data_IF_454149057156
#
_entry.id   IF_454149057156
#
_cell.length_a   1.000
_cell.length_b   1.000
_cell.length_c   1.000
_cell.angle_alpha   90.00
_cell.angle_beta   90.00
_cell.angle_gamma   90.00
#
_symmetry.space_group_name_H-M   'P 1'
#
loop_
_entity.id
_entity.type
_entity.pdbx_description
1 polymer ?
#
# COMPACT_ATOMS: atom_id res chain seq x y z
N UNK A 1 -41.82 -67.17 -5.51
CA UNK A 1 -41.08 -66.35 -4.43
C UNK A 1 -40.45 -65.40 -5.41
N UNK A 2 -40.68 -64.19 -5.73
CA UNK A 2 -40.11 -63.21 -6.94
C UNK A 2 -38.93 -61.96 -5.61
N UNK A 3 -37.81 -62.15 -5.81
CA UNK A 3 -36.83 -61.34 -5.39
C UNK A 3 -36.87 -60.24 -5.95
N UNK A 4 -37.41 -58.94 -5.63
CA UNK A 4 -36.37 -57.85 -5.81
C UNK A 4 -35.34 -57.22 -5.53
N UNK A 5 -34.55 -56.62 -6.45
CA UNK A 5 -33.40 -56.11 -6.26
C UNK A 5 -33.18 -54.75 -6.05
N UNK A 6 -33.13 -53.87 -4.91
CA UNK A 6 -33.06 -52.74 -4.76
C UNK A 6 -31.51 -52.12 -4.93
N UNK A 7 -31.66 -51.48 -5.87
CA UNK A 7 -30.34 -50.94 -6.23
C UNK A 7 -30.00 -49.73 -5.53
N UNK A 8 -29.04 -49.77 -4.48
CA UNK A 8 -28.27 -48.70 -3.29
C UNK A 8 -27.75 -47.35 -4.66
N UNK A 9 -28.04 -46.57 -5.20
CA UNK A 9 -27.12 -45.79 -5.77
C UNK A 9 -26.02 -44.78 -5.17
N UNK A 10 -25.16 -45.35 -4.60
CA UNK A 10 -24.10 -44.30 -3.80
C UNK A 10 -23.72 -42.63 -4.66
N UNK A 11 -24.30 -42.24 -3.69
CA UNK A 11 -24.17 -40.76 -5.20
C UNK A 11 -22.76 -40.17 -4.43
N UNK A 12 -21.23 -40.40 -5.03
CA UNK A 12 -20.39 -40.13 -4.39
C UNK A 12 -19.90 -38.27 -4.48
N UNK A 13 -20.33 -37.58 -3.96
CA UNK A 13 -20.01 -36.43 -3.66
C UNK A 13 -18.37 -35.71 -3.55
N UNK A 14 -17.59 -35.80 -4.69
CA UNK A 14 -16.32 -35.35 -4.66
C UNK A 14 -16.43 -33.80 -4.56
N UNK A 15 -15.79 -33.30 -3.45
CA UNK A 15 -15.30 -32.14 -3.08
C UNK A 15 -15.00 -31.24 -3.96
N UNK A 16 -15.97 -29.73 -5.00
CA UNK A 16 -15.47 -29.06 -5.39
C UNK A 16 -14.35 -28.62 -4.76
N UNK A 17 -13.02 -28.56 -5.50
CA UNK A 17 -11.80 -28.00 -5.29
C UNK A 17 -11.70 -26.49 -5.46
N UNK A 18 -11.87 -26.11 -4.65
CA UNK A 18 -11.92 -24.61 -4.69
C UNK A 18 -10.92 -23.86 -5.20
N UNK A 19 -10.41 -23.47 -6.44
CA UNK A 19 -9.16 -22.78 -7.05
C UNK A 19 -8.78 -21.66 -5.85
N UNK A 20 -8.06 -21.88 -5.35
CA UNK A 20 -7.10 -21.16 -4.61
C UNK A 20 -7.24 -19.10 -5.53
N UNK A 21 -7.70 -18.61 -5.74
CA UNK A 21 -7.75 -17.11 -6.42
C UNK A 21 -6.02 -16.54 -5.81
N UNK A 22 -5.08 -16.83 -6.68
CA UNK A 22 -3.73 -15.72 -6.15
C UNK A 22 -3.82 -14.26 -6.85
N UNK A 23 -3.07 -13.30 -5.62
CA UNK A 23 -2.75 -12.25 -6.01
C UNK A 23 -1.33 -11.97 -5.67
N UNK A 24 -0.83 -11.54 -6.83
CA UNK A 24 0.88 -10.70 -6.48
C UNK A 24 0.81 -9.26 -6.64
N UNK A 25 1.26 -9.28 -5.42
CA UNK A 25 0.82 -7.46 -5.59
C UNK A 25 2.17 -6.82 -5.16
N UNK A 26 2.57 -5.74 -5.42
CA UNK A 26 3.79 -5.00 -5.59
C UNK A 26 3.47 -3.59 -4.56
N UNK A 27 4.12 -3.90 -3.38
CA UNK A 27 4.08 -1.85 -2.99
C UNK A 27 5.27 -1.51 -3.03
N UNK A 28 4.92 -0.47 -3.78
CA UNK A 28 6.62 0.07 -4.01
C UNK A 28 6.54 1.56 -3.23
N UNK A 29 7.37 1.77 -2.22
CA UNK A 29 7.35 3.34 -1.59
C UNK A 29 8.20 3.27 -0.34
N UNK A 30 7.92 3.77 0.70
CA UNK A 30 9.31 4.41 2.10
C UNK A 30 8.75 3.96 2.80
N UNK A 31 9.01 4.50 4.00
CA UNK A 31 8.74 4.38 5.55
C UNK A 31 7.23 4.71 5.40
N UNK A 32 6.43 5.08 4.81
CA UNK A 32 5.08 5.01 5.08
C UNK A 32 4.40 3.52 4.41
N UNK A 33 5.43 2.86 3.89
CA UNK A 33 4.84 1.46 3.09
C UNK A 33 5.61 0.50 4.35
N UNK A 34 6.92 0.59 4.55
CA UNK A 34 7.74 -0.52 5.09
C UNK A 34 7.69 -0.38 6.35
N UNK A 35 6.89 0.86 7.42
CA UNK A 35 6.75 0.92 9.01
C UNK A 35 5.65 -0.01 8.91
N UNK A 36 5.11 -0.45 10.50
CA UNK A 36 4.14 -1.20 10.99
C UNK A 36 3.61 -2.37 10.14
N UNK A 37 4.74 -2.59 9.32
CA UNK A 37 4.22 -4.10 8.55
C UNK A 37 3.27 -4.18 7.59
N UNK A 38 3.13 -2.66 7.39
CA UNK A 38 1.82 -2.13 6.85
C UNK A 38 1.25 -3.53 5.71
N UNK A 39 1.91 -3.44 4.93
CA UNK A 39 1.82 -4.19 3.60
C UNK A 39 1.69 -6.33 3.72
N UNK A 40 2.25 -6.76 5.00
CA UNK A 40 1.66 -7.77 6.00
C UNK A 40 0.12 -7.45 6.46
N UNK A 41 -0.26 -6.44 7.07
CA UNK A 41 -1.40 -6.13 7.32
C UNK A 41 -2.48 -6.63 6.45
N UNK A 42 -2.01 -5.74 5.47
CA UNK A 42 -3.15 -5.66 4.37
C UNK A 42 -3.10 -6.77 3.58
N UNK A 43 -1.95 -7.97 3.63
CA UNK A 43 -2.34 -9.50 3.14
C UNK A 43 -3.30 -9.88 4.32
N UNK A 44 -3.59 -9.91 5.18
CA UNK A 44 -3.98 -10.62 6.53
C UNK A 44 -5.64 -9.91 6.61
N UNK A 45 -5.90 -8.56 5.89
CA UNK A 45 -7.10 -8.13 5.96
C UNK A 45 -7.65 -8.73 4.74
N UNK A 46 -6.45 -8.81 3.43
CA UNK A 46 -7.07 -9.72 1.95
C UNK A 46 -7.40 -10.99 2.25
N UNK A 47 -6.81 -11.85 2.89
CA UNK A 47 -6.86 -13.13 3.01
C UNK A 47 -8.30 -13.64 3.79
N UNK A 48 -8.39 -12.72 4.76
CA UNK A 48 -9.56 -13.16 5.73
C UNK A 48 -10.80 -12.61 5.29
N UNK A 49 -10.64 -11.30 4.73
CA UNK A 49 -11.87 -10.60 3.86
C UNK A 49 -12.11 -11.56 2.64
N UNK A 50 -11.37 -12.64 2.38
CA UNK A 50 -11.31 -12.98 1.22
C UNK A 50 -11.24 -14.63 0.99
N UNK A 51 -12.28 -15.50 1.55
CA UNK A 51 -11.63 -16.81 2.34
C UNK A 51 -11.43 -17.41 1.01
N UNK A 52 -10.25 -18.31 0.68
CA UNK A 52 -9.39 -19.03 -0.52
C UNK A 52 -8.50 -18.14 -1.07
N UNK A 53 -8.25 -16.66 -0.92
CA UNK A 53 -7.45 -15.84 -1.73
C UNK A 53 -5.95 -15.81 -1.10
N UNK A 54 -4.86 -16.46 -1.74
CA UNK A 54 -3.45 -16.51 -1.61
C UNK A 54 -3.09 -14.58 -1.85
N UNK A 55 -2.87 -14.07 -0.98
CA UNK A 55 -2.42 -12.99 -1.25
C UNK A 55 -0.72 -12.53 -1.19
N UNK A 56 0.15 -12.88 -2.26
CA UNK A 56 1.46 -12.42 -2.16
C UNK A 56 1.82 -11.19 -1.76
N UNK A 57 2.88 -10.83 -1.44
CA UNK A 57 3.15 -9.36 -1.05
C UNK A 57 4.89 -9.43 -1.25
N UNK A 58 5.05 -8.39 -2.18
CA UNK A 58 6.99 -7.92 -2.54
C UNK A 58 6.55 -6.67 -2.58
N UNK A 59 7.55 -6.23 -2.29
CA UNK A 59 7.92 -4.60 -1.61
C UNK A 59 9.18 -4.11 -2.24
N UNK A 60 9.24 -3.09 -2.36
CA UNK A 60 10.34 -1.82 -2.75
C UNK A 60 10.88 -0.57 -1.96
N UNK A 61 11.49 -0.90 -1.06
CA UNK A 61 11.32 0.19 0.22
C UNK A 61 12.44 0.87 -0.32
N UNK A 62 12.34 2.36 -0.08
CA UNK A 62 13.85 3.25 -0.01
C UNK A 62 13.14 4.66 0.73
N UNK A 63 14.10 4.58 2.15
CA UNK A 63 13.20 5.79 3.51
C UNK A 63 13.54 7.16 2.89
N UNK A 64 12.41 7.46 3.03
CA UNK A 64 11.83 8.96 2.54
C UNK A 64 12.39 9.54 1.14
N UNK A 65 11.97 8.12 0.06
CA UNK A 65 11.91 8.40 -1.51
C UNK A 65 11.04 8.27 -1.77
N UNK A 66 10.84 9.27 -3.08
CA UNK A 66 9.91 9.20 -3.93
C UNK A 66 9.51 8.60 -5.43
N UNK A 67 8.38 8.51 -5.94
CA UNK A 67 7.79 7.66 -6.71
C UNK A 67 9.25 8.06 -8.11
N UNK A 68 9.65 9.62 -8.73
CA UNK A 68 10.53 10.09 -8.74
C UNK A 68 12.03 9.62 -8.47
N UNK A 69 12.33 9.35 -7.65
CA UNK A 69 13.67 8.69 -6.70
C UNK A 69 13.21 6.91 -7.11
N UNK A 70 12.06 6.84 -7.06
CA UNK A 70 11.97 5.06 -7.04
C UNK A 70 12.43 4.56 -9.10
N UNK A 71 11.95 5.79 -9.40
CA UNK A 71 12.25 5.69 -11.16
C UNK A 71 13.84 5.74 -11.62
N UNK A 72 14.35 6.75 -10.57
CA UNK A 72 15.94 6.93 -11.20
C UNK A 72 16.69 5.86 -10.17
N UNK A 73 15.77 4.97 -9.62
CA UNK A 73 16.40 3.93 -8.72
C UNK A 73 16.33 2.34 -9.45
N UNK A 74 15.62 2.55 -10.80
CA UNK A 74 15.53 1.32 -11.77
C UNK A 74 14.24 0.46 -11.02
N UNK A 75 13.66 1.02 -9.84
CA UNK A 75 12.18 0.39 -9.79
C UNK A 75 11.22 -0.33 -11.04
N UNK A 76 11.03 0.61 -11.98
CA UNK A 76 10.37 0.19 -12.98
C UNK A 76 10.95 -0.75 -13.76
N UNK A 77 12.21 -1.41 -13.67
CA UNK A 77 12.33 -2.64 -14.58
C UNK A 77 11.95 -3.85 -13.41
N UNK A 78 11.66 -3.41 -12.52
CA UNK A 78 10.60 -5.00 -11.48
C UNK A 78 9.24 -4.95 -12.19
N UNK A 79 8.61 -4.18 -12.42
CA UNK A 79 7.22 -3.84 -13.45
C UNK A 79 7.34 -4.18 -14.79
N UNK A 80 8.53 -3.88 -15.23
CA UNK A 80 8.19 -4.32 -17.07
C UNK A 80 9.10 -5.76 -17.27
N UNK A 81 9.97 -6.43 -16.24
CA UNK A 81 10.45 -7.68 -16.47
C UNK A 81 10.07 -8.32 -17.46
N UNK A 82 8.77 -8.25 -18.22
CA UNK A 82 7.95 -8.80 -19.25
C UNK A 82 8.66 -8.49 -20.55
N UNK A 83 9.05 -7.22 -20.51
CA UNK A 83 9.34 -6.28 -21.97
C UNK A 83 10.36 -5.35 -21.82
N UNK A 84 11.58 -5.02 -20.65
CA UNK A 84 12.38 -4.42 -20.79
C UNK A 84 13.66 -4.90 -21.38
N UNK A 85 13.86 -3.77 -22.22
CA UNK A 85 15.36 -3.87 -23.21
C UNK A 85 16.38 -4.32 -22.28
N UNK A 86 17.48 -5.25 -22.75
CA UNK A 86 18.94 -5.48 -21.77
C UNK A 86 19.75 -3.79 -22.05
N UNK A 87 19.28 -3.14 -22.77
CA UNK A 87 20.19 -1.98 -23.17
C UNK A 87 19.38 -0.89 -22.12
N UNK A 88 18.25 -0.97 -21.50
CA UNK A 88 17.40 -0.14 -20.10
C UNK A 88 17.81 -0.54 -19.31
N UNK A 89 18.01 -1.83 -19.32
CA UNK A 89 18.58 -2.37 -17.90
C UNK A 89 19.99 -1.48 -17.61
N UNK A 90 20.93 -1.76 -18.53
CA UNK A 90 22.67 -1.76 -18.95
C UNK A 90 22.56 0.04 -18.72
N UNK A 91 21.71 0.31 -19.45
CA UNK A 91 22.18 2.27 -19.26
C UNK A 91 21.85 2.87 -17.68
N UNK A 92 20.22 2.12 -16.81
CA UNK A 92 19.76 2.36 -15.62
C UNK A 92 21.35 1.46 -14.45
N UNK A 93 21.99 0.68 -14.99
CA UNK A 93 23.03 0.27 -14.03
C UNK A 93 24.28 1.01 -14.38
N UNK A 94 24.71 1.43 -15.82
CA UNK A 94 25.78 2.87 -15.84
C UNK A 94 25.42 4.08 -14.83
N UNK A 95 24.62 4.43 -15.02
CA UNK A 95 23.62 5.54 -14.20
C UNK A 95 23.43 5.64 -12.76
N UNK A 96 23.31 4.41 -12.31
CA UNK A 96 23.61 4.08 -10.82
C UNK A 96 25.13 3.63 -10.29
N UNK A 97 25.55 2.81 -11.91
CA UNK A 97 27.37 2.90 -11.04
C UNK A 97 28.09 4.11 -10.84
N UNK A 98 27.48 5.12 -11.48
CA UNK A 98 28.13 6.98 -11.31
C UNK A 98 27.74 7.69 -9.93
N UNK A 99 26.31 7.16 -9.72
CA UNK A 99 25.72 7.72 -8.35
C UNK A 99 26.01 7.23 -7.54
N UNK A 100 26.60 5.96 -7.40
CA UNK A 100 27.00 5.60 -6.25
C UNK A 100 28.80 5.63 -5.65
N UNK A 101 29.43 6.61 -6.78
CA UNK A 101 30.55 7.58 -6.21
C UNK A 101 30.22 8.21 -5.39
N UNK A 102 28.58 8.79 -4.70
CA UNK A 102 28.76 10.05 -4.31
C UNK A 102 28.32 9.49 -2.90
N UNK A 103 28.84 9.17 -1.73
CA UNK A 103 28.57 8.76 -0.42
C UNK A 103 27.49 9.12 0.44
N UNK A 104 26.64 10.19 -0.20
CA UNK A 104 25.40 10.86 0.23
C UNK A 104 24.72 10.08 -0.60
N UNK A 105 24.71 9.41 -1.59
CA UNK A 105 23.09 8.49 -2.43
C UNK A 105 23.46 7.38 -2.06
N UNK A 106 22.63 6.82 -0.77
CA UNK A 106 22.60 5.13 0.48
C UNK A 106 22.45 4.75 -0.83
N UNK A 107 21.45 4.90 -1.50
CA UNK A 107 20.30 4.16 -2.07
C UNK A 107 20.94 3.95 -3.84
N UNK A 108 21.74 4.13 -4.44
CA UNK A 108 22.70 3.97 -5.70
C UNK A 108 22.53 2.68 -5.85
N UNK A 109 23.78 2.58 -4.78
CA UNK A 109 24.82 0.80 -4.70
C UNK A 109 23.40 -0.24 -4.29
N UNK A 110 22.18 0.06 -3.72
CA UNK A 110 21.61 -1.31 -3.78
C UNK A 110 20.79 -1.57 -5.13
N UNK A 111 19.93 0.03 -5.46
CA UNK A 111 19.27 0.23 -7.03
C UNK A 111 20.48 -0.56 -7.97
N UNK A 112 21.66 -0.16 -8.43
CA UNK A 112 22.80 -0.69 -9.05
C UNK A 112 22.54 -2.50 -8.78
N UNK A 113 22.66 -3.06 -7.65
CA UNK A 113 23.10 -4.51 -7.33
C UNK A 113 21.43 -5.01 -7.83
N UNK A 114 20.35 -4.62 -7.81
CA UNK A 114 19.35 -5.04 -8.52
C UNK A 114 19.16 -5.78 -10.05
N UNK A 115 19.85 -4.17 -11.00
CA UNK A 115 19.90 -3.83 -11.94
C UNK A 115 20.91 -5.15 -12.89
N UNK A 116 22.41 -4.99 -11.78
CA UNK A 116 23.40 -6.08 -12.28
C UNK A 116 22.60 -7.73 -12.06
N UNK A 117 21.89 -7.79 -11.32
CA UNK A 117 21.45 -8.93 -10.69
C UNK A 117 20.34 -9.08 -12.08
N UNK A 118 19.38 -8.39 -12.44
CA UNK A 118 18.45 -8.61 -13.78
C UNK A 118 19.20 -9.00 -15.16
N UNK A 119 20.49 -7.93 -15.20
CA UNK A 119 21.52 -8.14 -16.53
C UNK A 119 22.04 -9.82 -16.53
N UNK A 120 22.24 -10.01 -14.92
CA UNK A 120 23.24 -11.34 -14.80
C UNK A 120 22.02 -12.87 -15.52
N UNK A 121 20.63 -12.16 -15.07
CA UNK A 121 19.20 -13.13 -14.88
C UNK A 121 18.69 -13.11 -16.46
N UNK A 122 18.76 -12.18 -17.91
CA UNK A 122 18.71 -12.08 -18.72
C UNK A 122 18.15 -12.99 -19.60
N UNK A 123 17.07 -13.21 -20.33
CA UNK A 123 15.59 -12.35 -19.49
C UNK A 123 15.24 -12.79 -19.02
N UNK A 124 15.15 -11.61 -17.49
CA UNK A 124 14.34 -11.86 -16.31
C UNK A 124 13.40 -12.83 -16.36
N UNK A 125 13.24 -13.48 -15.04
CA UNK A 125 12.58 -14.13 -14.71
C UNK A 125 10.74 -13.45 -14.56
N UNK A 126 10.01 -13.92 -15.04
CA UNK A 126 9.02 -12.78 -14.63
C UNK A 126 7.91 -13.07 -13.68
N UNK A 127 7.90 -12.01 -12.91
CA UNK A 127 6.63 -11.90 -11.59
C UNK A 127 5.77 -11.67 -12.47
N UNK A 128 4.57 -11.86 -12.67
CA UNK A 128 3.55 -11.42 -13.07
C UNK A 128 2.72 -10.68 -11.95
N UNK A 129 2.65 -9.19 -12.53
CA UNK A 129 2.31 -8.17 -11.33
C UNK A 129 0.35 -8.33 -10.98
N UNK A 130 -0.62 -8.76 -10.47
CA UNK A 130 -2.03 -8.65 -10.37
C UNK A 130 -2.27 -7.12 -9.96
N UNK A 131 -1.35 -6.67 -9.03
CA UNK A 131 -1.70 -5.29 -7.96
C UNK A 131 -0.08 -5.06 -8.01
N UNK A 132 -0.36 -3.21 -8.36
CA UNK A 132 1.17 -2.58 -8.25
C UNK A 132 0.28 -1.28 -7.17
N UNK A 133 0.82 -1.17 -5.84
CA UNK A 133 0.62 -0.46 -5.29
C UNK A 133 1.62 1.16 -5.01
N UNK A 134 1.30 1.96 -5.50
CA UNK A 134 2.44 3.39 -5.40
C UNK A 134 1.84 4.59 -4.38
N UNK A 135 3.07 4.02 -3.72
CA UNK A 135 2.89 5.28 -2.58
C UNK A 135 3.15 7.00 -2.88
N UNK A 136 2.26 7.84 -2.49
CA UNK A 136 3.03 9.22 -2.07
C UNK A 136 4.05 9.80 -0.83
N UNK A 137 4.78 10.67 -1.16
CA UNK A 137 5.23 11.28 0.05
C UNK A 137 5.69 12.48 -0.08
N UNK A 138 4.92 13.15 0.37
CA UNK A 138 5.18 14.88 -0.14
C UNK A 138 5.36 15.73 -1.19
N UNK A 139 5.39 14.90 -2.32
CA UNK A 139 5.40 14.98 -3.34
C UNK A 139 3.71 15.09 -4.14
N UNK A 140 2.89 14.99 -3.71
CA UNK A 140 1.51 15.02 -3.96
C UNK A 140 1.32 16.52 -3.66
N UNK A 141 1.61 17.49 -3.01
CA UNK A 141 1.16 18.64 -2.69
C UNK A 141 0.94 19.49 -3.68
N UNK A 142 2.19 20.01 -4.96
CA UNK A 142 2.52 20.87 -5.40
C UNK A 142 1.08 20.59 -6.73
N UNK A 143 -0.11 20.15 -6.60
CA UNK A 143 -1.32 19.82 -7.49
C UNK A 143 -0.72 19.33 -8.44
N UNK A 144 -1.19 19.62 -9.88
CA UNK A 144 -1.10 18.57 -11.21
C UNK A 144 0.18 18.36 -11.70
N UNK A 145 0.96 19.68 -11.21
CA UNK A 145 2.54 19.43 -11.49
C UNK A 145 3.75 18.97 -10.81
N UNK A 146 2.92 18.60 -9.47
CA UNK A 146 4.04 17.85 -8.78
C UNK A 146 5.05 16.60 -8.93
N UNK A 147 5.74 16.22 -8.94
CA UNK A 147 6.02 14.51 -8.75
C UNK A 147 5.33 13.72 -8.90
N UNK A 148 4.87 12.95 -8.13
CA UNK A 148 3.51 12.06 -7.41
C UNK A 148 3.04 12.30 -9.28
N UNK A 149 2.18 13.14 -9.43
CA UNK A 149 1.26 13.51 -10.48
C UNK A 149 2.03 13.11 -11.53
N UNK A 150 3.72 13.15 -11.90
CA UNK A 150 4.00 12.84 -13.10
C UNK A 150 4.48 11.11 -13.37
N UNK A 151 4.97 10.73 -12.21
CA UNK A 151 5.77 9.40 -12.42
C UNK A 151 4.50 8.39 -12.11
N UNK A 152 3.48 8.78 -11.12
CA UNK A 152 2.14 7.49 -11.01
C UNK A 152 1.75 7.30 -12.49
N UNK A 153 1.37 7.67 -13.30
CA UNK A 153 1.10 7.85 -14.74
C UNK A 153 2.62 7.07 -15.38
N UNK A 154 3.50 7.19 -15.13
CA UNK A 154 4.26 5.76 -15.54
C UNK A 154 4.95 4.81 -15.58
N UNK A 155 4.44 4.95 -13.94
CA UNK A 155 4.46 3.44 -13.40
C UNK A 155 3.04 2.76 -13.89
N UNK A 156 2.31 3.22 -13.77
CA UNK A 156 0.60 2.81 -14.41
C UNK A 156 0.85 2.54 -15.64
N UNK A 157 1.33 3.04 -16.61
CA UNK A 157 1.85 2.45 -18.09
C UNK A 157 2.04 0.73 -17.97
N UNK A 158 3.42 0.80 -17.30
CA UNK A 158 3.88 -0.37 -16.84
C UNK A 158 2.89 -1.29 -16.24
N UNK A 159 2.24 -0.95 -15.31
CA UNK A 159 1.45 -1.96 -14.76
C UNK A 159 0.10 -2.52 -15.96
N UNK A 160 -0.16 -1.58 -16.42
CA UNK A 160 -1.61 -2.09 -17.69
C UNK A 160 -1.18 -2.64 -18.60
N UNK A 161 0.11 -2.50 -19.08
CA UNK A 161 1.26 -3.30 -20.23
C UNK A 161 0.92 -4.79 -19.71
N UNK A 162 1.11 -5.38 -18.63
CA UNK A 162 0.59 -6.55 -18.56
C UNK A 162 -0.62 -7.12 -17.41
N UNK A 163 -2.05 -6.39 -17.49
CA UNK A 163 -2.63 -6.35 -16.98
C UNK A 163 -3.15 -6.39 -15.32
N UNK A 164 -2.33 -5.42 -14.78
CA UNK A 164 -1.91 -5.11 -13.32
C UNK A 164 -3.03 -4.25 -13.31
N UNK A 165 -3.37 -4.05 -11.73
CA UNK A 165 -4.05 -3.31 -11.45
C UNK A 165 -3.18 -2.00 -10.78
N UNK A 166 -3.78 -0.56 -10.53
CA UNK A 166 -2.97 0.16 -10.13
C UNK A 166 -3.73 0.81 -8.73
N UNK A 167 -3.09 0.79 -7.50
CA UNK A 167 -3.41 1.16 -6.36
C UNK A 167 -2.66 2.19 -5.66
N UNK A 168 -3.28 3.85 -6.05
CA UNK A 168 -2.08 4.80 -5.13
C UNK A 168 -2.38 5.14 -3.80
N UNK A 169 -1.85 4.64 -3.04
CA UNK A 169 -1.67 4.73 -1.83
C UNK A 169 -1.05 6.22 -1.40
N UNK A 170 -2.47 7.26 -1.28
CA UNK A 170 -1.34 8.46 -1.11
C UNK A 170 -1.42 8.98 0.59
N UNK A 171 -0.49 9.17 0.64
CA UNK A 171 -0.35 9.64 2.26
C UNK A 171 -0.07 10.91 2.57
N UNK A 172 -0.16 10.91 4.03
CA UNK A 172 -0.75 12.45 4.74
C UNK A 172 0.72 12.83 5.78
N UNK A 173 1.50 12.60 4.97
CA UNK A 173 2.72 13.40 6.79
C UNK A 173 2.42 14.55 7.12
N UNK A 174 1.78 15.60 6.27
CA UNK A 174 1.52 17.19 6.78
C UNK A 174 0.27 17.44 7.33
N UNK A 175 -0.69 16.60 7.24
CA UNK A 175 -1.69 17.10 8.11
C UNK A 175 -2.34 15.64 10.04
N UNK A 176 -1.13 15.30 10.56
CA UNK A 176 -1.35 14.29 11.24
C UNK A 176 -1.08 15.09 12.83
N UNK A 177 -2.10 14.21 13.22
CA UNK A 177 -1.99 14.97 15.08
C UNK A 177 -1.05 14.39 15.75
N UNK A 178 0.07 14.83 16.90
CA UNK A 178 0.66 13.71 17.13
C UNK A 178 0.24 13.84 19.30
N UNK A 179 -0.84 14.46 19.07
CA UNK A 179 -1.64 14.67 19.96
C UNK A 179 -3.12 14.48 20.34
N UNK A 180 -3.66 14.81 20.99
CA UNK A 180 -5.60 14.87 20.90
C UNK A 180 -5.63 16.27 20.79
N UNK A 181 -6.36 16.46 20.27
CA UNK A 181 -6.81 18.05 19.41
C UNK A 181 -8.26 18.19 19.97
N UNK A 182 -8.59 19.60 20.20
CA UNK A 182 -9.57 20.23 20.73
C UNK A 182 -10.97 20.45 19.25
N UNK A 183 -10.45 20.65 18.04
CA UNK A 183 -11.13 21.32 17.01
C UNK A 183 -10.92 20.58 15.73
N UNK A 184 -11.31 20.06 14.64
CA UNK A 184 -11.28 19.39 13.55
C UNK A 184 -10.31 20.45 12.94
N UNK A 185 -9.15 19.73 11.76
CA UNK A 185 -8.64 20.91 10.71
C UNK A 185 -9.17 21.56 9.84
N UNK A 186 -9.11 22.41 8.94
CA UNK A 186 -9.64 22.71 7.98
C UNK A 186 -9.75 22.04 6.76
N UNK A 187 -11.14 20.99 6.51
CA UNK A 187 -11.03 20.59 5.05
C UNK A 187 -10.49 21.06 3.51
N UNK A 188 -10.48 22.22 3.30
CA UNK A 188 -10.00 23.24 2.03
C UNK A 188 -8.98 22.43 1.69
N UNK A 189 -7.73 22.60 2.19
CA UNK A 189 -6.62 21.64 1.74
C UNK A 189 -6.80 20.45 1.02
N UNK A 190 -7.16 19.96 2.02
CA UNK A 190 -7.54 17.78 2.27
C UNK A 190 -8.37 18.18 0.70
N UNK A 191 -9.65 18.40 0.56
CA UNK A 191 -10.30 18.69 -0.72
C UNK A 191 -9.74 19.18 -1.81
N UNK A 192 -8.83 20.26 -2.00
CA UNK A 192 -8.24 20.14 -2.57
C UNK A 192 -7.37 19.36 -3.23
N UNK A 193 -6.39 19.02 -2.88
CA UNK A 193 -5.33 17.97 -2.47
C UNK A 193 -6.14 16.43 -3.33
N UNK A 194 -7.41 15.76 -3.13
CA UNK A 194 -8.34 15.09 -2.93
C UNK A 194 -9.05 15.21 -4.27
N UNK A 195 -9.45 16.56 -4.66
CA UNK A 195 -9.60 16.72 -6.42
C UNK A 195 -8.88 16.36 -7.28
N UNK A 196 -7.35 17.04 -7.33
CA UNK A 196 -5.92 16.36 -7.71
C UNK A 196 -6.15 14.49 -8.25
N UNK A 197 -5.92 14.53 -6.91
CA UNK A 197 -5.59 13.29 -6.70
C UNK A 197 -6.75 12.43 -7.78
N UNK A 198 -8.36 12.76 -7.85
CA UNK A 198 -9.00 11.76 -8.23
C UNK A 198 -9.24 12.07 -9.74
N UNK A 199 -8.29 13.08 -10.45
CA UNK A 199 -8.32 13.63 -11.67
C UNK A 199 -6.89 12.90 -12.33
N UNK A 200 -6.10 12.65 -11.53
CA UNK A 200 -4.94 11.73 -12.07
C UNK A 200 -5.33 9.95 -11.29
N UNK A 201 -6.47 9.77 -10.74
CA UNK A 201 -7.16 8.59 -10.49
C UNK A 201 -7.84 7.52 -11.27
N UNK A 202 -8.54 8.96 -12.54
CA UNK A 202 -9.75 8.79 -13.30
C UNK A 202 -9.00 8.59 -14.07
N UNK A 203 -7.76 9.26 -14.79
CA UNK A 203 -7.06 9.75 -15.97
C UNK A 203 -6.24 8.05 -16.61
N UNK A 204 -5.59 7.60 -15.08
CA UNK A 204 -5.16 6.35 -14.79
C UNK A 204 -5.58 5.68 -14.80
N UNK A 205 -6.99 5.46 -14.58
CA UNK A 205 -7.68 4.15 -14.16
C UNK A 205 -7.15 3.08 -12.48
N UNK A 206 -6.82 4.19 -12.01
CA UNK A 206 -6.43 3.77 -10.27
C UNK A 206 -7.30 3.63 -9.41
N UNK A 207 -7.56 2.68 -8.35
CA UNK A 207 -8.27 3.06 -7.10
C UNK A 207 -7.15 3.61 -6.21
N UNK A 208 -7.83 4.35 -5.13
CA UNK A 208 -7.18 5.30 -4.20
C UNK A 208 -7.60 5.08 -2.77
N UNK A 209 -6.27 4.90 -2.08
CA UNK A 209 -6.24 4.88 -0.68
C UNK A 209 -5.88 6.34 -0.07
N UNK A 210 -7.11 7.13 0.46
CA UNK A 210 -7.29 8.55 -0.17
C UNK A 210 -6.63 9.13 1.78
N UNK A 211 -5.40 8.68 2.34
CA UNK A 211 -5.48 9.40 3.95
C UNK A 211 -5.70 10.60 4.43
N UNK A 212 -5.20 11.13 3.38
CA UNK A 212 -6.05 12.88 3.86
C UNK A 212 -7.74 12.65 4.57
N UNK A 213 -8.18 12.44 3.55
CA UNK A 213 -9.45 12.34 3.61
C UNK A 213 -9.70 11.70 5.33
N UNK A 214 -9.35 10.20 5.29
CA UNK A 214 -9.47 9.57 6.39
C UNK A 214 -8.94 9.74 7.40
N UNK A 215 -7.64 10.35 7.87
CA UNK A 215 -7.22 11.26 8.81
C UNK A 215 -7.97 12.49 9.49
N UNK A 216 -8.79 13.13 8.34
CA UNK A 216 -9.54 14.28 8.40
C UNK A 216 -10.59 13.83 9.27
N UNK A 217 -10.93 12.76 9.17
CA UNK A 217 -12.48 12.15 9.44
C UNK A 217 -11.94 11.32 10.78
N UNK A 218 -10.89 11.14 11.10
CA UNK A 218 -10.61 10.67 12.10
C UNK A 218 -10.52 11.87 13.41
N UNK A 219 -9.69 12.73 13.23
CA UNK A 219 -9.21 13.87 13.55
C UNK A 219 -10.93 14.77 14.27
N UNK A 220 -12.03 14.36 13.12
CA UNK A 220 -13.84 14.74 13.66
C UNK A 220 -14.24 14.01 14.47
N UNK A 221 -14.14 12.53 13.83
CA UNK A 221 -15.03 11.39 14.91
C UNK A 221 -14.15 10.80 16.18
N UNK A 222 -13.05 11.03 16.56
CA UNK A 222 -12.39 10.05 17.02
C UNK A 222 -10.41 11.49 17.22
N UNK A 223 -10.85 12.56 17.91
CA UNK A 223 -10.44 13.74 18.34
C UNK A 223 -9.24 13.21 19.04
N UNK A 224 -9.63 12.08 19.54
CA UNK A 224 -8.52 11.89 21.52
C UNK A 224 -7.51 10.55 20.74
N UNK A 225 -7.56 10.73 19.45
CA UNK A 225 -6.77 9.35 18.87
C UNK A 225 -5.58 10.25 17.86
N UNK A 226 -4.16 10.40 18.58
CA UNK A 226 -3.22 10.42 18.10
C UNK A 226 -2.92 9.58 16.49
N UNK A 227 -2.42 10.47 15.35
CA UNK A 227 -2.41 9.82 13.71
C UNK A 227 -0.48 9.73 13.50
N UNK A 228 0.14 10.88 14.59
CA UNK A 228 1.81 10.08 14.54
C UNK A 228 2.33 10.00 15.85
N UNK A 229 3.35 9.35 16.04
CA UNK A 229 4.60 9.59 17.38
C UNK A 229 4.62 11.17 17.84
N UNK A 230 4.65 11.12 18.63
CA UNK A 230 5.15 12.24 19.63
C UNK A 230 6.54 12.46 19.21
N UNK A 231 7.37 11.11 19.50
CA UNK A 231 8.65 11.69 18.92
C UNK A 231 9.58 11.28 18.32
N UNK A 232 8.79 11.11 16.92
CA UNK A 232 8.79 10.52 15.34
C UNK A 232 7.79 11.08 14.30
N UNK A 233 8.21 12.36 13.71
CA UNK A 233 6.84 12.79 12.49
C UNK A 233 6.17 11.29 11.70
N UNK A 234 6.79 10.33 11.85
CA UNK A 234 6.28 9.06 11.37
C UNK A 234 4.48 8.84 11.44
N UNK A 235 3.90 8.41 10.69
CA UNK A 235 1.92 8.01 11.40
C UNK A 235 2.42 6.98 12.64
N UNK A 236 1.90 6.98 13.31
CA UNK A 236 1.71 5.95 14.09
C UNK A 236 0.57 4.51 14.25
N UNK A 237 0.64 3.52 14.74
CA UNK A 237 0.17 1.99 14.56
C UNK A 237 -1.06 2.63 13.92
N UNK A 238 -1.83 3.68 14.91
CA UNK A 238 -3.25 3.97 14.91
C UNK A 238 -3.63 4.40 13.09
N UNK A 239 -2.73 5.05 12.68
CA UNK A 239 -2.81 6.02 11.51
C UNK A 239 -2.16 4.66 10.09
N UNK A 240 -1.62 4.10 10.93
CA UNK A 240 -1.32 2.72 10.20
C UNK A 240 -2.67 1.17 9.58
N UNK A 241 -3.03 1.56 10.83
CA UNK A 241 -4.29 0.59 10.63
C UNK A 241 -5.65 0.81 9.85
N UNK A 242 -5.25 2.33 9.81
CA UNK A 242 -6.23 3.05 8.79
C UNK A 242 -5.77 2.90 7.53
N UNK A 243 -4.84 3.05 7.96
CA UNK A 243 -3.73 3.05 5.87
C UNK A 243 -4.48 1.38 5.82
N UNK A 244 -3.98 0.39 6.19
CA UNK A 244 -4.27 -0.91 5.23
C UNK A 244 -6.16 -1.29 5.38
N UNK A 245 -6.92 -0.67 6.32
CA UNK A 245 -8.47 -0.67 5.69
C UNK A 245 -8.64 0.14 4.63
N UNK A 246 -7.96 1.23 4.33
CA UNK A 246 -7.95 1.99 3.50
C UNK A 246 -7.35 1.30 1.75
N UNK A 247 -6.60 0.42 1.83
CA UNK A 247 -6.02 0.23 0.65
C UNK A 247 -6.37 -1.60 0.85
N UNK A 248 -7.66 -2.39 1.92
CA UNK A 248 -7.63 -3.16 1.78
C UNK A 248 -9.21 -2.78 0.79
N UNK A 249 -10.11 -1.63 0.88
CA UNK A 249 -11.07 -1.07 0.89
C UNK A 249 -10.89 -0.79 -0.81
N UNK A 250 -9.82 -0.37 -0.92
CA UNK A 250 -8.97 0.36 -2.69
C UNK A 250 -8.69 -0.90 -3.51
N UNK A 251 -8.64 -2.09 -2.96
CA UNK A 251 -8.13 -3.03 -3.64
C UNK A 251 -9.12 -3.69 -3.96
N UNK A 252 -10.41 -4.31 -2.97
CA UNK A 252 -11.45 -5.05 -3.29
C UNK A 252 -12.96 -4.49 -3.53
N UNK A 253 -13.28 -2.69 -3.11
CA UNK A 253 -13.75 -2.30 -3.10
C UNK A 253 -15.06 -2.62 -1.75
N UNK A 254 -14.50 -3.21 -1.22
CA UNK A 254 -15.26 -3.88 -0.46
C UNK A 254 -14.67 -2.94 0.93
N UNK A 255 -16.11 -2.99 2.16
CA UNK A 255 -15.79 -2.50 3.43
C UNK A 255 -14.68 -3.08 4.54
N UNK A 256 -13.88 -2.92 5.16
CA UNK A 256 -13.01 -2.88 6.08
C UNK A 256 -13.65 -3.63 6.86
N UNK A 257 -15.01 -3.37 7.66
CA UNK A 257 -16.03 -3.31 8.88
C UNK A 257 -15.86 -4.97 8.97
N UNK A 258 -15.56 -4.96 9.86
CA UNK A 258 -15.98 -6.39 10.94
C UNK A 258 -14.36 -7.76 10.72
N UNK A 259 -13.90 -7.11 9.60
CA UNK A 259 -12.39 -7.38 9.73
C UNK A 259 -11.68 -8.12 11.01
N UNK A 260 -11.17 -9.16 11.56
CA UNK A 260 -10.62 -9.70 12.79
C UNK A 260 -9.25 -9.06 13.41
N UNK A 261 -8.64 -8.02 12.65
CA UNK A 261 -7.50 -7.98 12.28
C UNK A 261 -7.61 -6.69 14.25
N UNK A 262 -6.63 -7.35 14.99
CA UNK A 262 -6.62 -6.90 16.44
C UNK A 262 -5.76 -6.07 16.42
N UNK A 263 -4.45 -6.21 15.87
CA UNK A 263 -3.03 -5.30 16.13
C UNK A 263 -2.25 -4.88 15.16
N UNK A 264 -1.56 -4.32 15.42
CA UNK A 264 -0.29 -3.32 14.61
C UNK A 264 0.96 -3.23 15.44
N UNK A 265 2.13 -3.92 14.92
CA UNK A 265 3.33 -4.10 15.22
C UNK A 265 3.95 -3.17 14.35
N UNK A 266 4.93 -2.20 14.99
CA UNK A 266 6.29 -1.53 14.52
C UNK A 266 7.68 -2.23 14.01
N UNK A 267 8.29 -1.69 13.45
CA UNK A 267 9.73 -2.36 13.15
C UNK A 267 10.54 -1.19 13.58
N UNK A 268 10.22 -0.26 14.24
CA UNK A 268 11.34 1.33 14.53
C UNK A 268 10.81 1.03 16.05
N UNK A 269 12.06 0.65 16.28
CA UNK A 269 11.97 0.87 18.09
C UNK A 269 12.72 2.05 19.09
N UNK A 270 12.38 2.43 20.51
CA UNK A 270 12.91 3.16 20.95
C UNK A 270 14.56 2.85 21.25
N UNK A 271 15.22 3.88 21.43
CA UNK A 271 17.18 3.27 21.92
C UNK A 271 17.41 2.03 21.95
N UNK A 272 16.51 1.56 20.86
CA UNK A 272 17.35 -0.16 20.96
C UNK A 272 16.37 -1.10 21.29
N UNK A 273 15.65 -0.83 22.77
CA UNK A 273 14.26 -1.68 23.26
C UNK A 273 13.59 -2.43 22.06
N UNK A 274 13.87 -3.21 21.47
CA UNK A 274 12.57 -4.14 21.23
C UNK A 274 11.49 -4.00 21.08
N UNK A 275 10.89 -3.79 22.47
CA UNK A 275 9.95 -3.81 23.20
C UNK A 275 8.93 -2.67 23.02
N UNK A 276 9.41 -1.24 22.80
CA UNK A 276 9.11 -0.05 22.56
C UNK A 276 9.08 0.45 21.37
N UNK A 277 8.14 1.07 21.30
CA UNK A 277 7.72 2.12 20.09
C UNK A 277 8.40 3.46 19.70
N UNK A 278 8.55 4.49 19.11
CA UNK A 278 9.41 5.52 19.46
C UNK A 278 8.60 6.72 20.37
N UNK A 279 7.44 6.47 21.47
CA UNK A 279 6.81 7.28 22.20
C UNK A 279 6.84 6.30 23.72
N UNK A 280 7.69 4.67 23.54
CA UNK A 280 7.93 4.48 25.04
C UNK A 280 6.73 3.49 25.33
N UNK A 281 5.89 3.56 24.33
CA UNK A 281 4.70 2.64 24.14
C UNK A 281 5.38 0.72 23.98
N UNK A 282 4.56 0.02 24.07
CA UNK A 282 4.43 -1.08 23.54
C UNK A 282 4.85 -1.08 22.08
N UNK A 283 5.45 -1.83 21.55
CA UNK A 283 5.66 -2.07 19.83
C UNK A 283 4.55 -2.52 19.09
N UNK A 284 3.54 -3.20 19.68
CA UNK A 284 2.57 -4.00 19.41
C UNK A 284 1.39 -2.91 19.92
N UNK A 285 0.79 -2.34 19.12
CA UNK A 285 -0.60 -1.69 20.09
C UNK A 285 -1.66 -2.67 19.17
N UNK A 286 -2.69 -3.47 20.54
CA UNK A 286 -3.49 -3.67 19.95
C UNK A 286 -4.95 -3.13 20.28
N UNK A 287 -5.82 -3.19 19.64
CA UNK A 287 -6.54 -2.58 19.39
C UNK A 287 -7.91 -2.62 20.20
N UNK A 288 -8.69 -1.91 21.25
CA UNK A 288 -9.92 -2.03 22.36
C UNK A 288 -11.16 -2.92 20.74
N UNK A 289 -11.80 -3.43 21.00
CA UNK A 289 -13.31 -3.70 19.96
C UNK A 289 -13.99 -2.35 19.44
N UNK A 290 -14.01 -1.60 20.00
CA UNK A 290 -14.41 0.06 19.84
C UNK A 290 -13.41 0.61 18.62
N UNK A 291 -12.57 0.79 19.47
CA UNK A 291 -11.53 1.67 18.39
C UNK A 291 -11.29 0.88 17.05
N UNK A 292 -11.31 -0.42 16.92
CA UNK A 292 -10.73 -1.23 16.21
C UNK A 292 -12.35 -1.06 15.19
N UNK A 293 -13.99 -1.41 15.51
CA UNK A 293 -14.75 -1.03 14.70
C UNK A 293 -14.70 1.10 14.25
N UNK A 294 -14.70 1.59 15.04
CA UNK A 294 -14.12 3.01 14.62
C UNK A 294 -13.07 3.34 13.57
N UNK A 295 -12.09 2.91 13.85
CA UNK A 295 -11.17 3.03 12.42
C UNK A 295 -11.64 2.56 11.46
N UNK A 296 -12.33 1.34 10.88
CA UNK A 296 -12.58 0.29 9.95
C UNK A 296 -13.81 1.33 9.52
N UNK A 297 -14.76 1.39 10.32
CA UNK A 297 -15.83 3.11 9.76
C UNK A 297 -15.23 4.12 9.40
N UNK A 298 -14.13 4.65 9.93
CA UNK A 298 -13.73 5.59 9.64
C UNK A 298 -13.06 6.02 7.91
N UNK A 299 -12.31 4.94 7.97
CA UNK A 299 -11.48 4.13 6.56
C UNK A 299 -12.53 3.95 5.58
N UNK A 300 -13.35 3.45 6.04
CA UNK A 300 -14.79 3.11 4.92
C UNK A 300 -14.95 4.53 4.34
N UNK A 301 -15.78 5.04 5.38
CA UNK A 301 -16.52 6.33 5.07
C UNK A 301 -15.51 7.38 4.58
N UNK A 302 -14.13 7.26 4.92
CA UNK A 302 -13.25 8.15 3.68
C UNK A 302 -12.67 8.06 2.65
N UNK A 303 -12.90 6.38 2.16
CA UNK A 303 -12.79 6.05 0.96
C UNK A 303 -14.20 5.96 0.24
N UNK A 304 -15.37 5.93 0.82
CA UNK A 304 -16.42 6.20 0.41
C UNK A 304 -17.25 7.71 -0.48
N UNK A 305 -16.18 8.64 0.50
CA UNK A 305 -16.33 10.17 0.27
C UNK A 305 -15.32 10.19 -0.73
N UNK A 306 -14.44 9.47 -0.88
CA UNK A 306 -13.05 9.81 -2.20
C UNK A 306 -13.73 9.53 -3.47
N UNK A 307 -14.82 8.14 -3.32
CA UNK A 307 -15.15 7.95 -4.50
C UNK A 307 -16.20 8.97 -5.26
N UNK A 308 -16.78 9.16 -4.65
CA UNK A 308 -17.98 10.36 -4.48
C UNK A 308 -17.12 11.63 -5.57
N UNK A 309 -15.91 12.09 -5.41
CA UNK A 309 -15.25 12.65 -6.11
C UNK A 309 -15.13 12.49 -7.32
N UNK A 310 -14.67 11.26 -7.79
CA UNK A 310 -14.16 10.65 -8.71
C UNK A 310 -15.26 10.36 -10.02
N UNK A 311 -16.36 10.76 -9.48
CA UNK A 311 -17.76 10.83 -10.52
C UNK A 311 -18.21 12.10 -10.48
N UNK A 312 -17.40 13.27 -9.80
CA UNK A 312 -17.94 14.76 -9.93
C UNK A 312 -16.22 15.07 -10.79
#
# INVERSE_FOLDING_TARGET
>A
MKHSFFLLSLLFFLPLQASSEELNVLFIGNSYTGRHTLSQVVKEMAEVGNPGLQFKVSTVIYGGRTLKDHWRLGTQHIINQHAVAKEEIKATADALKEASKDSKDKYAPAGLKRQVALLENYPPSREKWDIIVLQSYRDDLDGDDSPYMQYAPKYAKLAKAQGARVILYVTTPTTQNAQTISSTPDKTPILKKSKSIAKLANSINANVAPMALIAHRSQSQRPDLPLRFINDAHLNQTLSYMSACALYAAIFNKSPVGLPITEVTDIRFLEGDKTKDRDGLPITKVFSDKDRADLQHIAWQGYREFQKLRVN
#
